data_IF_027132117085
#
_entry.id   IF_027132117085
#
_cell.length_a   1.000
_cell.length_b   1.000
_cell.length_c   1.000
_cell.angle_alpha   90.00
_cell.angle_beta   90.00
_cell.angle_gamma   90.00
#
_symmetry.space_group_name_H-M   'P 1'
#
loop_
_entity.id
_entity.type
_entity.pdbx_description
1 polymer ?
#
# COMPACT_ATOMS: atom_id res chain seq x y z
N UNK A 1 -8.55 11.89 7.03
CA UNK A 1 -8.05 10.34 7.23
C UNK A 1 -6.36 10.85 6.73
N UNK A 2 -6.06 11.82 6.70
CA UNK A 2 -4.34 12.62 5.73
C UNK A 2 -2.98 12.62 7.07
N UNK A 3 -3.49 12.70 8.05
CA UNK A 3 -3.04 13.23 9.51
C UNK A 3 -2.26 12.12 9.97
N UNK A 4 -2.76 10.73 9.99
CA UNK A 4 -2.71 9.71 11.05
C UNK A 4 -1.07 9.06 9.73
N UNK A 5 0.35 8.70 10.50
CA UNK A 5 1.12 8.31 10.01
C UNK A 5 0.90 6.68 9.61
N UNK A 6 0.48 5.86 8.47
CA UNK A 6 0.09 4.82 8.24
C UNK A 6 1.38 4.23 7.71
N UNK A 7 2.42 4.17 7.43
CA UNK A 7 3.37 4.12 6.08
C UNK A 7 4.26 3.00 6.96
N UNK A 8 4.51 3.40 8.26
CA UNK A 8 5.22 2.85 9.53
C UNK A 8 4.68 1.51 9.95
N UNK A 9 3.26 1.28 9.93
CA UNK A 9 3.19 0.30 10.59
C UNK A 9 1.80 -0.63 9.78
N UNK A 10 1.94 -0.54 8.61
CA UNK A 10 1.01 -1.22 7.31
C UNK A 10 1.54 -2.88 7.30
N UNK A 11 2.64 -3.14 6.80
CA UNK A 11 3.14 -4.41 7.25
C UNK A 11 3.12 -5.03 8.39
N UNK A 12 3.04 -4.34 9.67
CA UNK A 12 3.27 -4.82 10.82
C UNK A 12 1.59 -5.44 11.35
N UNK A 13 0.56 -4.48 10.69
CA UNK A 13 -0.59 -4.47 10.87
C UNK A 13 -1.13 -5.36 10.31
N UNK A 14 -0.85 -6.19 8.94
CA UNK A 14 -1.31 -6.82 7.85
C UNK A 14 -0.70 -8.43 8.34
N UNK A 15 0.78 -8.76 9.62
CA UNK A 15 1.15 -9.32 10.17
C UNK A 15 0.66 -9.72 11.80
N UNK A 16 -0.34 -9.11 12.19
CA UNK A 16 -0.91 -8.86 13.34
C UNK A 16 -2.29 -9.76 13.02
N UNK A 17 -2.84 -9.08 12.07
CA UNK A 17 -4.37 -9.17 11.49
C UNK A 17 -4.89 -10.38 10.44
N UNK A 18 -3.45 -10.66 10.02
CA UNK A 18 -3.66 -11.77 9.04
C UNK A 18 -4.44 -11.03 7.48
N UNK A 19 -4.58 -9.77 7.53
CA UNK A 19 -5.66 -9.36 6.49
C UNK A 19 -4.43 -7.84 5.80
N UNK A 20 -5.17 -8.28 4.65
CA UNK A 20 -4.47 -6.61 3.42
C UNK A 20 -5.33 -5.40 4.64
N UNK A 21 -4.03 -4.75 4.69
CA UNK A 21 -4.28 -3.04 4.95
C UNK A 21 -4.58 -1.76 4.43
N UNK A 22 -5.71 -1.51 4.04
CA UNK A 22 -5.58 -0.28 3.62
C UNK A 22 -5.41 1.06 3.98
N UNK A 23 -4.97 1.88 3.61
CA UNK A 23 -5.14 3.34 4.12
C UNK A 23 -5.27 4.31 2.15
N UNK A 24 -6.06 5.68 2.93
CA UNK A 24 -6.24 6.44 2.32
C UNK A 24 -4.95 6.68 1.28
N UNK A 25 -3.59 7.34 2.03
CA UNK A 25 -1.98 7.65 1.89
C UNK A 25 -1.14 6.61 0.71
N UNK A 26 -1.57 5.68 1.16
CA UNK A 26 -0.99 4.64 0.75
C UNK A 26 -1.69 4.16 -1.04
N UNK A 27 -2.75 4.02 -0.75
CA UNK A 27 -3.87 3.67 -2.20
C UNK A 27 -3.55 4.91 -3.35
N UNK A 28 -3.58 5.77 -2.59
CA UNK A 28 -3.37 7.24 -3.55
C UNK A 28 -1.92 6.74 -4.20
N UNK A 29 -0.87 6.86 -3.58
CA UNK A 29 0.52 6.41 -3.92
C UNK A 29 0.75 5.40 -4.95
N UNK A 30 0.17 4.16 -4.32
CA UNK A 30 0.20 3.45 -5.23
C UNK A 30 -0.30 3.48 -6.52
N UNK A 31 -1.59 3.80 -6.69
CA UNK A 31 -2.13 3.91 -7.93
C UNK A 31 -1.84 5.10 -8.94
N UNK A 32 -1.20 6.78 -8.40
CA UNK A 32 -0.15 7.16 -9.19
C UNK A 32 0.89 6.22 -9.30
N UNK A 33 1.40 5.47 -8.94
CA UNK A 33 2.43 5.02 -9.82
C UNK A 33 2.43 4.02 -10.50
N UNK A 34 0.95 3.19 -10.51
CA UNK A 34 0.87 2.09 -11.33
C UNK A 34 -0.05 3.50 -12.85
N UNK A 35 -0.21 4.50 -12.61
CA UNK A 35 -0.68 4.89 -13.64
C UNK A 35 0.60 5.89 -14.35
N UNK A 36 1.59 5.97 -13.90
CA UNK A 36 3.02 6.06 -14.29
C UNK A 36 3.77 4.67 -14.67
N UNK A 37 2.93 3.65 -15.01
CA UNK A 37 3.89 2.35 -15.29
C UNK A 37 5.14 2.32 -14.13
N UNK A 38 5.02 2.77 -13.32
CA UNK A 38 6.27 2.01 -12.43
C UNK A 38 5.71 1.34 -11.19
N UNK A 39 5.88 -0.42 -11.37
CA UNK A 39 5.95 -1.06 -10.88
C UNK A 39 6.14 -1.66 -9.90
N UNK A 40 7.56 -0.53 -9.26
CA UNK A 40 7.91 -0.84 -7.80
C UNK A 40 7.42 -1.69 -6.63
N UNK A 41 7.58 -2.54 -6.04
CA UNK A 41 6.77 -3.33 -5.22
C UNK A 41 8.05 -2.84 -3.81
N UNK A 42 6.70 -2.53 -2.91
CA UNK A 42 7.48 -2.01 -1.56
C UNK A 42 6.88 -2.49 -0.28
N UNK A 43 7.24 -3.94 0.22
CA UNK A 43 7.00 -5.24 0.98
C UNK A 43 6.77 -4.00 2.32
N UNK A 44 7.29 -2.87 2.87
CA UNK A 44 7.34 -2.33 3.63
C UNK A 44 5.82 -1.58 3.93
N UNK A 45 5.31 -1.36 2.54
CA UNK A 45 4.04 -0.56 2.12
C UNK A 45 2.96 -1.56 2.58
N UNK A 46 3.01 -2.76 2.72
CA UNK A 46 1.88 -3.81 2.92
C UNK A 46 1.91 -4.41 1.48
N UNK A 47 1.07 -5.39 1.60
CA UNK A 47 0.70 -6.36 0.41
C UNK A 47 0.00 -5.64 -0.91
N UNK A 48 -1.03 -4.10 -0.75
CA UNK A 48 -1.06 -3.39 -2.20
C UNK A 48 -0.43 -3.42 -3.35
N UNK A 49 1.46 -3.21 -2.64
CA UNK A 49 2.67 -2.49 -3.46
C UNK A 49 2.96 -3.93 -4.46
N UNK A 50 2.26 -5.46 -3.66
CA UNK A 50 2.39 -6.43 -4.32
C UNK A 50 1.72 -6.75 -5.98
N UNK A 51 0.58 -5.77 -6.08
CA UNK A 51 -0.37 -6.22 -6.73
C UNK A 51 -0.28 -4.99 -8.41
N UNK A 52 -0.86 -5.08 -9.09
CA UNK A 52 -0.75 -4.10 -10.65
C UNK A 52 -1.96 -3.84 -11.02
N UNK A 53 -2.75 -2.76 -12.02
CA UNK A 53 -4.14 -2.52 -11.99
C UNK A 53 -4.50 -3.87 -12.85
N UNK A 54 -6.05 -3.93 -11.85
CA UNK A 54 -6.91 -5.10 -12.97
C UNK A 54 -7.04 -4.19 -14.42
N UNK A 55 -6.72 -5.31 -15.39
CA UNK A 55 -7.13 -5.11 -16.94
C UNK A 55 -8.38 -4.83 -16.94
#
# INVERSE_FOLDING_TARGET
CTSLRTFGVIASLEAELGRPVVSSNQAFIWHLLRLASIEDRVPSLGTLFEHDLAK
#
